data_IF_188901410209
#
_entry.id   IF_188901410209
#
_cell.length_a   1.000
_cell.length_b   1.000
_cell.length_c   1.000
_cell.angle_alpha   90.00
_cell.angle_beta   90.00
_cell.angle_gamma   90.00
#
_symmetry.space_group_name_H-M   'P 1'
#
loop_
_entity.id
_entity.type
_entity.pdbx_description
1 polymer ?
#
# COMPACT_ATOMS: atom_id res chain seq x y z
N UNK A 1 -15.93 -9.08 7.97
CA UNK A 1 -15.58 -10.07 6.67
C UNK A 1 -14.77 -9.11 5.53
N UNK A 2 -14.01 -9.27 4.63
CA UNK A 2 -13.40 -8.89 3.52
C UNK A 2 -13.83 -8.72 2.80
N UNK A 3 -13.94 -7.14 2.80
CA UNK A 3 -14.98 -6.78 0.94
C UNK A 3 -14.15 -6.97 -0.27
N UNK A 4 -14.66 -7.91 -0.81
CA UNK A 4 -13.39 -8.16 -1.93
C UNK A 4 -13.32 -7.20 -2.85
N UNK A 5 -14.56 -6.86 -3.46
CA UNK A 5 -14.14 -5.30 -4.33
C UNK A 5 -13.52 -4.26 -4.10
N UNK A 6 -13.89 -4.31 -2.59
CA UNK A 6 -12.54 -3.04 -1.37
C UNK A 6 -11.54 -3.16 -2.14
N UNK A 7 -11.36 -4.22 -1.64
CA UNK A 7 -10.06 -5.18 -1.39
C UNK A 7 -9.15 -4.98 -2.87
N UNK A 8 -9.86 -5.32 -4.25
CA UNK A 8 -9.22 -5.41 -5.25
C UNK A 8 -9.61 -3.54 -5.64
N UNK A 9 -10.04 -2.91 -5.51
CA UNK A 9 -10.09 -1.32 -6.14
C UNK A 9 -8.68 -0.81 -5.41
N UNK A 10 -8.97 -0.97 -3.42
CA UNK A 10 -7.36 -1.09 -3.32
C UNK A 10 -6.10 -0.80 -3.46
N UNK A 11 -6.22 -2.49 -3.51
CA UNK A 11 -4.48 -2.73 -4.20
C UNK A 11 -4.62 -1.98 -5.25
N UNK A 12 -5.40 -2.00 -7.01
CA UNK A 12 -5.33 -1.14 -7.44
C UNK A 12 -4.81 0.21 -7.70
N UNK A 13 -5.09 1.28 -6.95
CA UNK A 13 -5.16 2.44 -6.44
C UNK A 13 -3.89 2.72 -5.89
N UNK A 14 -3.35 1.63 -5.10
CA UNK A 14 -2.04 1.27 -4.45
C UNK A 14 -1.28 1.34 -5.64
N UNK A 15 -0.92 0.57 -6.19
CA UNK A 15 0.29 -0.17 -7.15
C UNK A 15 0.30 1.00 -8.37
N UNK A 16 -0.69 2.04 -8.63
CA UNK A 16 -0.72 2.93 -9.49
C UNK A 16 0.04 4.01 -9.14
N UNK A 17 0.45 4.28 -8.01
CA UNK A 17 1.38 4.63 -7.10
C UNK A 17 2.69 4.52 -7.22
N UNK A 18 3.78 5.47 -7.98
CA UNK A 18 4.92 4.65 -8.03
C UNK A 18 6.14 4.85 -7.02
N UNK A 19 6.19 3.80 -6.62
CA UNK A 19 7.17 3.39 -5.15
C UNK A 19 8.18 2.71 -5.36
N UNK A 20 9.20 2.81 -6.56
CA UNK A 20 10.35 2.28 -6.07
C UNK A 20 11.10 2.17 -4.99
N UNK A 21 12.00 1.28 -4.67
CA UNK A 21 12.59 1.42 -3.03
C UNK A 21 13.67 2.72 -2.91
N UNK A 22 13.56 3.33 -1.85
CA UNK A 22 14.23 4.76 -2.05
C UNK A 22 13.47 5.96 -1.81
N UNK A 23 11.96 5.83 -2.45
CA UNK A 23 11.24 6.67 -3.62
C UNK A 23 9.69 6.35 -2.98
N UNK A 24 9.49 6.02 -1.96
CA UNK A 24 8.47 6.05 -1.01
C UNK A 24 7.27 7.01 -0.71
N UNK A 25 7.93 8.13 -0.73
CA UNK A 25 7.45 9.65 -0.43
C UNK A 25 5.79 9.50 -0.60
N UNK A 26 5.47 9.44 -1.92
CA UNK A 26 3.59 9.16 -2.70
C UNK A 26 3.03 8.10 -1.83
N UNK A 27 3.69 7.03 -2.11
CA UNK A 27 2.82 5.93 -1.42
C UNK A 27 2.53 5.72 0.09
N UNK A 28 3.70 6.22 0.56
CA UNK A 28 3.67 6.73 2.15
C UNK A 28 2.65 7.41 2.39
N UNK A 29 2.26 8.61 2.07
CA UNK A 29 1.70 9.75 2.23
C UNK A 29 -0.05 9.05 2.01
N UNK A 30 -0.11 8.67 0.58
CA UNK A 30 -1.72 8.19 0.30
C UNK A 30 -2.03 6.95 1.48
N UNK A 31 -1.14 6.25 1.77
CA UNK A 31 -0.98 4.87 2.90
C UNK A 31 -1.56 6.15 4.49
N UNK A 32 -0.67 6.63 4.64
CA UNK A 32 -1.15 7.54 5.85
C UNK A 32 -2.70 7.85 6.17
N UNK A 33 -3.22 8.75 5.02
CA UNK A 33 -4.42 9.64 4.36
C UNK A 33 -5.27 8.57 4.56
N UNK A 34 -5.13 7.14 4.15
CA UNK A 34 -6.10 6.21 4.43
C UNK A 34 -6.31 6.13 5.62
N UNK A 35 -5.10 5.49 6.04
CA UNK A 35 -4.95 4.75 7.69
C UNK A 35 -5.84 5.89 8.40
N UNK A 36 -5.44 6.96 8.65
CA UNK A 36 -5.80 8.40 9.22
C UNK A 36 -7.94 8.23 9.68
N UNK A 37 -8.41 8.50 8.02
CA UNK A 37 -9.60 8.27 7.60
C UNK A 37 -10.53 7.25 8.01
N UNK A 38 -9.62 5.87 8.37
CA UNK A 38 -9.78 4.84 9.02
C UNK A 38 -9.55 4.75 10.97
N UNK A 39 -9.57 5.72 11.01
CA UNK A 39 -9.58 6.14 12.77
C UNK A 39 -8.05 5.69 13.44
N UNK A 40 -7.09 5.52 12.66
CA UNK A 40 -6.00 4.65 13.09
C UNK A 40 -4.49 6.17 13.36
N UNK A 41 -3.79 5.89 14.90
CA UNK A 41 -2.85 6.76 15.16
C UNK A 41 -2.16 6.98 14.35
N UNK A 42 -1.19 7.52 13.45
CA UNK A 42 -0.27 7.35 12.59
C UNK A 42 0.74 7.91 12.69
N UNK A 43 2.22 7.39 12.79
CA UNK A 43 3.29 8.46 12.93
C UNK A 43 4.72 7.76 11.93
N UNK A 44 5.29 8.61 12.10
CA UNK A 44 6.46 7.70 11.22
C UNK A 44 7.78 8.26 11.88
N UNK A 45 8.86 7.18 11.40
CA UNK A 45 10.34 6.88 12.27
C UNK A 45 11.00 7.75 11.28
N UNK A 46 12.04 7.66 11.88
CA UNK A 46 13.69 8.45 11.15
C UNK A 46 13.60 7.92 9.60
N UNK A 47 13.64 6.78 9.68
CA UNK A 47 13.95 5.92 8.41
C UNK A 47 12.98 5.92 7.16
N UNK A 48 11.51 6.79 7.62
CA UNK A 48 10.15 6.52 6.81
C UNK A 48 9.18 5.37 6.60
N UNK A 49 9.50 4.81 7.74
CA UNK A 49 8.51 3.86 8.14
C UNK A 49 7.16 4.35 8.89
N UNK A 50 5.90 4.03 8.22
CA UNK A 50 4.40 4.27 8.27
C UNK A 50 4.22 3.13 9.65
N UNK A 51 4.28 3.80 10.75
CA UNK A 51 3.06 3.21 12.01
C UNK A 51 2.07 3.88 12.33
N UNK A 52 0.83 2.52 12.05
CA UNK A 52 -0.23 2.66 12.51
C UNK A 52 -0.52 2.30 13.92
N UNK A 53 -1.50 2.74 14.72
CA UNK A 53 -1.51 1.73 15.86
C UNK A 53 -3.12 2.37 16.48
N UNK A 54 -3.86 1.55 16.74
CA UNK A 54 -5.17 2.06 17.63
C UNK A 54 -4.69 1.83 19.08
N UNK A 55 -6.18 2.30 19.29
CA UNK A 55 -6.27 2.97 21.34
C UNK A 55 -6.02 1.77 21.72
N UNK A 56 -5.12 1.29 22.62
CA UNK A 56 -5.47 0.34 23.81
C UNK A 56 -4.46 -0.82 23.60
N UNK A 57 -4.26 -1.82 24.27
CA UNK A 57 -3.11 -2.96 24.33
C UNK A 57 -3.14 -3.82 23.02
N UNK A 58 -2.67 -4.03 21.83
CA UNK A 58 -2.30 -4.66 20.92
C UNK A 58 -1.53 -5.54 21.20
N UNK A 59 -1.67 -6.93 21.23
CA UNK A 59 -0.64 -7.84 20.86
C UNK A 59 -0.11 -8.50 19.77
N UNK A 60 -0.85 -7.68 18.57
CA UNK A 60 -0.99 -7.89 17.43
C UNK A 60 -0.10 -6.93 17.04
N UNK A 61 0.76 -7.61 15.40
CA UNK A 61 1.20 -6.19 14.13
C UNK A 61 0.96 -6.66 13.14
N UNK A 62 0.71 -5.96 12.12
CA UNK A 62 0.99 -7.11 10.93
C UNK A 62 2.16 -5.71 10.29
N UNK A 63 3.21 -5.69 9.12
CA UNK A 63 4.02 -5.75 8.78
C UNK A 63 4.28 -5.79 7.13
N UNK A 64 4.09 -5.12 6.59
CA UNK A 64 4.34 -5.06 5.13
C UNK A 64 5.28 -3.85 4.13
N UNK A 65 5.83 -4.33 2.99
CA UNK A 65 6.71 -3.22 2.87
C UNK A 65 5.74 -2.36 1.66
N UNK A 66 6.23 -1.13 1.30
CA UNK A 66 5.96 -0.34 0.65
C UNK A 66 5.93 0.08 -0.79
N UNK A 67 7.79 -0.48 -0.72
CA UNK A 67 8.46 -0.15 -1.80
C UNK A 67 8.25 -1.41 -3.22
N UNK A 68 8.57 -0.98 -4.18
CA UNK A 68 8.47 -2.03 -5.28
C UNK A 68 9.76 -1.99 -6.08
N UNK A 69 9.87 -3.38 -6.62
CA UNK A 69 11.45 -3.53 -7.30
C UNK A 69 10.80 -2.89 -8.65
N UNK A 70 12.07 -2.66 -9.41
CA UNK A 70 12.47 -2.35 -10.28
C UNK A 70 12.19 -3.36 -11.31
N UNK A 71 11.53 -3.27 -12.93
CA UNK A 71 10.18 -2.28 -12.99
C UNK A 71 9.40 -2.35 -12.47
N UNK A 72 9.05 -1.10 -11.70
CA UNK A 72 7.85 -1.03 -10.93
C UNK A 72 7.25 0.72 -10.98
N UNK A 73 7.48 1.23 -12.07
CA UNK A 73 7.05 2.87 -12.26
C UNK A 73 5.61 2.60 -13.43
N UNK A 74 5.12 3.59 -13.45
CA UNK A 74 3.95 3.48 -14.29
C UNK A 74 3.45 2.44 -14.34
N UNK A 75 3.01 1.30 -13.43
CA UNK A 75 2.09 0.37 -13.50
C UNK A 75 0.68 0.81 -13.63
N UNK A 76 0.22 -0.38 -14.49
CA UNK A 76 -1.07 -0.50 -14.92
C UNK A 76 -2.08 -2.02 -14.39
N UNK A 77 -2.48 -2.10 -13.33
CA UNK A 77 -2.75 -2.92 -13.12
C UNK A 77 -4.18 -3.99 -14.25
N UNK A 78 -4.20 -4.89 -14.12
CA UNK A 78 -5.39 -5.61 -14.94
C UNK A 78 -6.06 -6.57 -13.61
N UNK A 79 -7.65 -6.47 -13.73
CA UNK A 79 -8.19 -7.44 -13.03
C UNK A 79 -8.66 -8.23 -13.44
N UNK A 80 -8.49 -9.80 -13.19
CA UNK A 80 -8.73 -11.00 -14.18
C UNK A 80 -9.50 -11.83 -13.25
N UNK A 81 -10.40 -12.82 -14.06
CA UNK A 81 -11.55 -13.56 -12.53
C UNK A 81 -10.91 -13.93 -11.47
N UNK A 82 -9.67 -14.73 -11.16
CA UNK A 82 -9.22 -14.71 -10.21
C UNK A 82 -7.72 -14.29 -10.21
N UNK A 83 -7.13 -13.38 -10.29
CA UNK A 83 -5.83 -12.30 -10.26
C UNK A 83 -6.19 -11.32 -10.64
N UNK A 84 -4.58 -10.31 -10.43
CA UNK A 84 -4.53 -9.19 -11.06
C UNK A 84 -3.11 -9.30 -11.09
N UNK A 85 -2.64 -8.44 -12.30
CA UNK A 85 -1.44 -9.07 -13.11
C UNK A 85 -0.94 -7.41 -13.07
N UNK A 86 0.22 -7.38 -13.81
CA UNK A 86 0.69 -5.96 -14.41
C UNK A 86 0.24 -5.98 -15.78
N UNK A 87 0.07 -5.19 -16.74
CA UNK A 87 0.04 -5.20 -18.53
C UNK A 87 1.06 -4.75 -18.73
N UNK A 88 2.31 -4.92 -18.84
CA UNK A 88 3.94 -4.31 -19.87
C UNK A 88 4.60 -5.32 -19.09
N UNK A 89 6.01 -4.81 -19.08
CA UNK A 89 7.06 -4.87 -18.48
C UNK A 89 7.36 -4.77 -17.17
N UNK A 90 6.12 -4.16 -16.62
CA UNK A 90 6.39 -3.73 -15.10
C UNK A 90 6.18 -4.90 -13.79
N UNK A 91 6.80 -4.61 -12.61
CA UNK A 91 6.37 -5.88 -11.87
C UNK A 91 5.28 -5.04 -11.12
N UNK A 92 4.58 -6.06 -10.67
CA UNK A 92 2.99 -5.71 -9.47
C UNK A 92 3.58 -5.81 -7.78
#
# INVERSE_FOLDING_TARGET
MINQDRLIQTLCDLVKIDSPSGQEEEISKELAERLINLGFNVTSDSYGNLIASEEGENPFMLSAHMDTVEPGTGIVPKVESDRIISTSKTIL
#
